data_IF_892654554627
#
_entry.id   IF_892654554627
#
_cell.length_a   1.000
_cell.length_b   1.000
_cell.length_c   1.000
_cell.angle_alpha   90.00
_cell.angle_beta   90.00
_cell.angle_gamma   90.00
#
_symmetry.space_group_name_H-M   'P 1'
#
loop_
_entity.id
_entity.type
_entity.pdbx_description
1 polymer ?
#
# COMPACT_ATOMS: atom_id res chain seq x y z
N UNK A 1 11.81 -3.55 -22.97
CA UNK A 1 12.58 -4.11 -22.05
C UNK A 1 11.95 -3.88 -20.77
N UNK A 2 12.21 -5.21 -19.49
CA UNK A 2 11.90 -5.52 -18.55
C UNK A 2 12.18 -4.09 -17.25
N UNK A 3 11.53 -3.96 -16.15
CA UNK A 3 11.85 -2.86 -15.31
C UNK A 3 11.93 -3.35 -14.13
N UNK A 4 12.80 -3.43 -13.22
CA UNK A 4 12.70 -4.09 -12.04
C UNK A 4 13.10 -3.16 -11.50
N UNK A 5 12.02 -3.02 -9.94
CA UNK A 5 12.84 -2.08 -8.57
C UNK A 5 12.58 -3.41 -7.42
N UNK A 6 14.08 -2.66 -6.69
CA UNK A 6 13.56 -3.17 -5.00
C UNK A 6 12.94 -2.96 -4.24
N UNK A 7 12.54 -3.29 -3.09
CA UNK A 7 11.71 -3.42 -2.14
C UNK A 7 12.43 -3.80 -1.15
N UNK A 8 11.92 -3.40 0.45
CA UNK A 8 12.33 -3.78 1.79
C UNK A 8 11.82 -4.89 1.53
N UNK A 9 12.18 -5.59 2.83
CA UNK A 9 11.37 -6.98 3.13
C UNK A 9 10.00 -6.36 4.05
N UNK A 10 10.27 -5.23 4.66
CA UNK A 10 9.29 -4.77 5.74
C UNK A 10 8.09 -3.80 4.82
N UNK A 11 8.40 -3.88 3.31
CA UNK A 11 7.69 -3.04 2.23
C UNK A 11 6.56 -4.07 1.83
N UNK A 12 7.01 -5.77 2.00
CA UNK A 12 6.32 -6.32 1.32
C UNK A 12 4.54 -6.28 1.51
N UNK A 13 3.82 -6.82 0.47
CA UNK A 13 2.39 -6.51 0.53
C UNK A 13 2.10 -8.02 -0.03
N UNK A 14 0.48 -8.16 0.21
CA UNK A 14 -0.24 -9.71 -0.23
C UNK A 14 -0.47 -8.68 -1.50
N UNK A 15 -1.08 -7.80 -2.01
CA UNK A 15 -1.45 -7.19 -3.30
C UNK A 15 -0.49 -5.75 -3.59
N UNK A 16 0.14 -5.95 -4.92
CA UNK A 16 0.10 -4.41 -5.25
C UNK A 16 -0.62 -3.86 -6.74
N UNK A 17 -1.07 -2.72 -6.63
CA UNK A 17 -1.50 -1.66 -7.58
C UNK A 17 -0.64 -0.90 -8.47
N UNK A 18 -0.95 -0.55 -9.41
CA UNK A 18 -0.59 0.79 -9.77
C UNK A 18 -1.37 1.60 -10.66
N UNK A 19 -1.29 3.21 -10.36
CA UNK A 19 -1.69 4.30 -10.57
C UNK A 19 -2.10 4.28 -12.16
N UNK A 20 -3.31 5.00 -12.17
CA UNK A 20 -3.83 5.25 -13.73
C UNK A 20 -2.87 5.77 -14.88
N UNK A 21 -1.68 6.92 -14.29
CA UNK A 21 -0.60 7.15 -15.57
C UNK A 21 0.42 6.36 -15.13
N UNK A 22 0.48 5.41 -14.72
CA UNK A 22 1.54 4.06 -14.09
C UNK A 22 2.76 5.03 -13.75
N UNK A 23 2.78 5.89 -13.27
CA UNK A 23 3.78 6.20 -12.70
C UNK A 23 4.13 6.31 -10.84
N UNK A 24 3.01 5.86 -10.33
CA UNK A 24 3.02 5.16 -8.57
C UNK A 24 2.30 3.45 -8.41
N UNK A 25 2.78 3.45 -7.54
CA UNK A 25 2.42 1.73 -7.17
C UNK A 25 2.18 1.89 -5.98
N UNK A 26 1.27 1.09 -5.39
CA UNK A 26 0.57 0.94 -3.60
C UNK A 26 0.90 -0.35 -3.50
N UNK A 27 0.75 -1.09 -2.21
CA UNK A 27 0.84 -2.01 -1.56
C UNK A 27 -0.08 -1.65 -0.28
N UNK A 28 -0.42 -3.43 0.19
CA UNK A 28 -1.42 -3.43 1.27
C UNK A 28 -0.84 -3.73 2.62
N UNK A 29 0.61 -4.10 2.42
CA UNK A 29 1.41 -4.53 3.70
C UNK A 29 0.82 -5.88 3.84
N UNK A 30 1.57 -6.49 4.86
CA UNK A 30 0.97 -7.83 5.74
C UNK A 30 1.31 -7.61 7.00
N UNK A 31 0.55 -8.66 8.32
CA UNK A 31 0.55 -9.25 9.14
C UNK A 31 2.06 -10.18 9.40
N UNK A 32 2.24 -10.16 10.71
CA UNK A 32 3.91 -11.07 10.83
C UNK A 32 4.01 -12.46 10.65
N UNK A 33 2.54 -12.79 10.26
CA UNK A 33 1.78 -14.01 9.82
C UNK A 33 2.19 -14.50 8.64
N UNK A 34 2.66 -13.55 7.63
CA UNK A 34 2.27 -13.60 6.32
C UNK A 34 3.85 -14.11 5.66
N UNK A 35 3.85 -14.30 4.26
CA UNK A 35 5.16 -14.49 3.50
C UNK A 35 6.33 -14.40 4.31
N UNK A 36 6.18 -12.94 3.91
CA UNK A 36 7.85 -12.25 4.39
C UNK A 36 7.47 -11.98 5.63
N UNK A 37 6.87 -12.70 6.44
CA UNK A 37 7.42 -12.35 8.12
C UNK A 37 7.93 -11.20 8.87
N UNK A 38 7.27 -10.76 8.21
CA UNK A 38 7.83 -8.88 8.20
C UNK A 38 7.50 -8.44 9.49
N UNK A 39 8.50 -8.21 10.87
CA UNK A 39 7.43 -7.70 12.07
C UNK A 39 7.00 -6.26 11.92
N UNK A 40 7.04 -5.61 10.92
CA UNK A 40 6.84 -3.92 10.62
C UNK A 40 6.14 -4.32 9.18
N UNK A 41 4.81 -4.56 8.96
CA UNK A 41 4.68 -4.43 7.19
C UNK A 41 3.26 -4.53 7.71
N UNK A 42 2.71 -3.82 8.71
CA UNK A 42 1.17 -3.56 8.75
C UNK A 42 1.11 -1.85 8.08
N UNK A 43 1.39 -1.66 6.99
CA UNK A 43 0.74 -0.63 6.14
C UNK A 43 0.08 -0.05 5.32
N UNK A 44 -0.16 0.06 4.67
CA UNK A 44 -0.50 0.89 3.31
C UNK A 44 0.75 1.71 2.76
N UNK A 45 1.31 1.46 1.87
CA UNK A 45 2.26 1.90 0.73
C UNK A 45 1.88 2.67 0.21
N UNK A 46 2.70 3.54 -0.60
CA UNK A 46 3.22 4.17 -1.88
C UNK A 46 4.24 4.17 -2.14
N UNK A 47 4.39 3.76 -3.24
CA UNK A 47 5.67 3.40 -4.08
C UNK A 47 6.41 3.87 -4.84
N UNK A 48 7.07 5.20 -4.59
CA UNK A 48 8.01 5.97 -5.79
C UNK A 48 8.94 5.01 -6.63
N UNK A 49 8.97 5.12 -7.67
CA UNK A 49 10.05 4.64 -8.86
C UNK A 49 11.37 5.82 -8.50
N UNK A 50 12.47 5.18 -7.81
CA UNK A 50 13.69 5.96 -7.46
C UNK A 50 14.71 4.85 -8.31
N UNK A 51 15.59 5.03 -9.39
CA UNK A 51 16.35 4.31 -9.93
C UNK A 51 15.53 2.66 -10.49
N UNK A 52 16.59 1.76 -9.59
CA UNK A 52 16.11 0.17 -9.44
C UNK A 52 15.19 0.14 -8.44
N UNK A 53 14.90 1.11 -7.59
CA UNK A 53 14.14 0.57 -5.91
C UNK A 53 13.07 1.60 -5.76
N UNK A 54 12.40 1.28 -5.27
CA UNK A 54 11.37 1.61 -4.62
C UNK A 54 11.89 2.96 -3.17
N UNK A 55 10.99 3.83 -2.98
CA UNK A 55 11.01 4.51 -1.86
C UNK A 55 9.67 4.88 -1.82
N UNK A 56 9.48 3.59 -0.82
CA UNK A 56 8.38 3.59 0.23
C UNK A 56 7.78 4.85 0.81
N UNK A 57 6.42 5.37 0.76
CA UNK A 57 5.67 5.90 2.01
C UNK A 57 4.53 5.42 2.27
N UNK A 58 4.49 4.99 4.18
CA UNK A 58 3.46 4.96 4.97
C UNK A 58 2.21 6.00 4.79
N UNK A 59 1.23 5.40 4.27
CA UNK A 59 0.25 6.04 4.39
C UNK A 59 -0.32 5.82 5.05
N UNK A 60 -1.38 4.17 5.84
CA UNK A 60 -2.23 4.61 6.83
C UNK A 60 -1.36 2.80 7.22
N UNK A 61 -1.89 3.39 9.11
CA UNK A 61 -1.31 2.36 10.15
C UNK A 61 -2.47 1.37 10.44
N UNK A 62 -1.88 0.27 9.81
CA UNK A 62 -2.50 -1.17 9.17
C UNK A 62 -2.77 -2.02 10.76
N UNK A 63 -2.02 -1.21 11.90
CA UNK A 63 -2.00 -2.29 13.51
C UNK A 63 -3.20 -2.76 14.21
N UNK A 64 -4.48 -2.17 13.93
CA UNK A 64 -5.33 -2.32 14.62
C UNK A 64 -6.80 -3.15 12.99
N UNK A 65 -5.58 -3.15 12.32
CA UNK A 65 -6.61 -4.30 10.84
C UNK A 65 -6.11 -5.82 11.00
N UNK A 66 -7.55 -6.58 10.99
CA UNK A 66 -7.47 -7.98 10.86
C UNK A 66 -7.30 -8.92 9.29
N UNK A 67 -5.67 -9.05 9.56
CA UNK A 67 -5.48 -9.47 7.64
C UNK A 67 -6.21 -10.59 7.18
N UNK A 68 -7.10 -11.05 7.79
CA UNK A 68 -7.98 -12.52 7.73
C UNK A 68 -9.12 -12.04 6.39
N UNK A 69 -9.33 -10.43 6.26
CA UNK A 69 -9.51 -9.70 5.37
C UNK A 69 -8.29 -8.65 4.84
N UNK A 70 -7.72 -9.03 3.04
CA UNK A 70 -7.17 -8.55 2.61
C UNK A 70 -7.88 -7.22 2.12
N UNK A 71 -7.04 -6.41 2.27
CA UNK A 71 -6.88 -4.82 1.95
C UNK A 71 -7.25 -4.46 0.56
N UNK A 72 -6.62 -5.31 -0.01
CA UNK A 72 -6.92 -5.04 -1.62
C UNK A 72 -6.97 -3.43 -1.93
N UNK A 73 -5.72 -3.02 -2.09
CA UNK A 73 -5.52 -1.28 -2.56
C UNK A 73 -5.83 -1.09 -3.79
N UNK A 74 -6.93 0.04 -4.30
CA UNK A 74 -7.32 0.50 -5.86
C UNK A 74 -6.72 1.77 -5.44
N UNK A 75 -6.27 2.61 -6.84
CA UNK A 75 -6.05 3.82 -7.08
C UNK A 75 -7.43 4.52 -7.45
N UNK A 76 -7.68 5.39 -6.98
CA UNK A 76 -9.25 6.06 -7.71
C UNK A 76 -8.88 6.97 -8.84
N UNK A 77 -10.04 7.17 -10.18
CA UNK A 77 -9.58 7.26 -11.43
C UNK A 77 -8.92 8.58 -11.43
N UNK A 78 -8.79 9.00 -10.58
CA UNK A 78 -8.48 10.54 -10.86
C UNK A 78 -6.82 10.90 -9.86
N UNK A 79 -6.92 9.67 -9.38
CA UNK A 79 -5.02 9.66 -9.41
C UNK A 79 -4.91 10.31 -7.62
N UNK A 80 -5.87 10.36 -6.75
CA UNK A 80 -5.76 11.25 -5.88
C UNK A 80 -5.70 11.03 -4.63
N UNK A 81 -6.55 9.32 -4.80
CA UNK A 81 -6.37 8.55 -3.16
C UNK A 81 -6.59 7.29 -3.50
N UNK A 82 -5.65 6.41 -2.77
CA UNK A 82 -5.57 5.54 -1.96
C UNK A 82 -7.07 4.57 -1.75
N UNK A 83 -7.81 3.74 -2.22
CA UNK A 83 -9.33 3.23 -1.88
C UNK A 83 -8.77 1.73 -0.93
N UNK A 84 -9.32 1.50 -0.20
CA UNK A 84 -8.95 -0.24 0.82
C UNK A 84 -10.20 -0.77 1.44
N UNK A 85 -10.14 -1.53 1.60
CA UNK A 85 -11.00 -2.66 3.07
C UNK A 85 -9.93 -2.41 4.20
N UNK A 86 -11.21 -1.97 5.34
CA UNK A 86 -10.38 -2.22 6.53
C UNK A 86 -11.01 -2.71 7.96
N UNK A 87 -10.89 -3.05 8.81
CA UNK A 87 -12.22 -3.23 9.97
C UNK A 87 -11.43 -2.94 11.38
N UNK A 88 -10.89 -1.60 11.26
CA UNK A 88 -10.16 -0.75 12.55
C UNK A 88 -10.78 -0.91 13.72
N UNK A 89 -12.72 -0.50 13.42
CA UNK A 89 -13.31 -0.39 14.35
C UNK A 89 -14.74 -1.53 14.44
N UNK A 90 -13.70 -2.93 14.32
CA UNK A 90 -14.88 -3.77 14.58
C UNK A 90 -15.75 -4.90 13.20
N UNK A 91 -15.86 -3.56 12.21
CA UNK A 91 -16.42 -4.25 11.01
C UNK A 91 -15.96 -3.52 9.65
N UNK A 92 -15.93 -4.19 8.84
CA UNK A 92 -15.23 -4.02 7.35
C UNK A 92 -16.24 -2.68 7.04
N UNK A 93 -15.22 -2.07 6.27
CA UNK A 93 -15.98 -0.87 5.92
C UNK A 93 -14.58 -0.43 4.90
N UNK A 94 -15.18 0.59 3.38
CA UNK A 94 -13.99 1.21 2.71
C UNK A 94 -13.65 2.41 3.43
N UNK A 95 -12.05 2.49 3.13
CA UNK A 95 -11.46 3.98 3.14
C UNK A 95 -10.75 4.66 2.28
N UNK A 96 -10.33 5.88 2.10
CA UNK A 96 -9.77 6.26 1.22
C UNK A 96 -8.52 6.98 2.32
N UNK A 97 -7.25 7.14 1.33
CA UNK A 97 -6.25 7.88 1.71
C UNK A 97 -5.86 8.72 1.00
N UNK A 98 -5.79 10.30 0.96
CA UNK A 98 -5.28 10.78 -0.06
C UNK A 98 -3.85 11.03 -0.27
N UNK A 99 -3.62 10.95 -1.52
CA UNK A 99 -1.97 10.63 -1.76
C UNK A 99 -1.84 12.09 -2.94
N UNK A 100 -2.43 12.88 -2.80
CA UNK A 100 -2.25 14.24 -3.77
C UNK A 100 -1.07 15.18 -2.77
N UNK A 101 0.06 15.61 -3.50
CA UNK A 101 1.20 16.51 -2.47
C UNK A 101 -0.16 18.05 -2.36
N UNK A 102 0.06 18.00 -1.01
CA UNK A 102 -0.63 19.00 -0.61
C UNK A 102 0.07 20.61 -1.44
N UNK A 103 -0.73 20.98 -1.70
CA UNK A 103 -0.66 22.37 -2.55
C UNK A 103 1.19 22.97 -1.36
N UNK A 104 1.92 23.22 -2.09
CA UNK A 104 3.08 24.22 -1.25
C UNK A 104 3.07 25.40 -1.74
#
# INVERSE_FOLDING_TARGET
PEKRYQLQRNEWSIHYNISPDQSLFAGDGGDPGQVAKAPDAQWIYLFRPEGDQFRAEKLVNMAHHGYKLEPNVHFSPDGKWVIFRANFEGKEQVYAVEIAKAAS
#
